data_IF_378737552423
#
_entry.id   IF_378737552423
#
_cell.length_a   1.000
_cell.length_b   1.000
_cell.length_c   1.000
_cell.angle_alpha   90.00
_cell.angle_beta   90.00
_cell.angle_gamma   90.00
#
_symmetry.space_group_name_H-M   'P 1'
#
loop_
_entity.id
_entity.type
_entity.pdbx_description
1 polymer ?
#
# COMPACT_ATOMS: atom_id res chain seq x y z
N UNK A 1 1.40 14.00 6.18
CA UNK A 1 1.94 13.76 7.41
C UNK A 1 1.89 13.15 8.43
N UNK A 2 0.75 13.08 8.89
CA UNK A 2 0.04 12.27 10.10
C UNK A 2 -0.27 10.78 9.38
N UNK A 3 -0.46 10.34 8.52
CA UNK A 3 -0.73 9.34 7.64
C UNK A 3 0.75 8.57 7.83
N UNK A 4 1.66 8.88 7.56
CA UNK A 4 3.22 8.33 7.89
C UNK A 4 3.91 8.52 8.80
N UNK A 5 3.79 9.42 10.03
CA UNK A 5 3.84 9.18 11.17
C UNK A 5 3.13 7.82 12.01
N UNK A 6 1.67 7.95 11.87
CA UNK A 6 1.01 6.68 12.34
C UNK A 6 1.31 5.06 11.69
N UNK A 7 1.36 5.60 10.54
CA UNK A 7 2.31 3.82 10.11
C UNK A 7 3.86 3.83 10.58
N UNK A 8 4.67 4.60 11.69
CA UNK A 8 5.65 4.27 12.11
C UNK A 8 6.70 4.60 10.81
N UNK A 9 6.42 5.55 9.53
CA UNK A 9 7.45 5.43 8.58
C UNK A 9 8.38 6.10 9.01
N UNK A 10 10.06 5.36 8.86
CA UNK A 10 11.34 6.40 9.29
C UNK A 10 11.50 7.20 8.56
N UNK A 11 11.58 8.53 8.75
CA UNK A 11 12.13 10.05 8.44
C UNK A 11 12.95 10.12 7.22
N UNK A 12 13.95 9.31 7.37
CA UNK A 12 14.77 8.96 6.33
C UNK A 12 14.26 8.75 5.14
N UNK A 13 12.99 7.55 4.78
CA UNK A 13 12.48 7.25 3.84
C UNK A 13 10.96 7.82 3.29
N UNK A 14 10.71 9.08 4.18
CA UNK A 14 9.25 9.81 3.86
C UNK A 14 9.30 10.92 2.60
N UNK A 15 11.15 10.97 2.75
CA UNK A 15 10.94 11.79 1.16
C UNK A 15 10.91 11.16 0.06
N UNK A 16 11.17 9.48 0.33
CA UNK A 16 11.03 8.89 -0.87
C UNK A 16 9.97 8.15 -1.21
N UNK A 17 9.08 8.00 -0.11
CA UNK A 17 7.96 7.56 -0.53
C UNK A 17 7.17 8.12 -1.83
N UNK A 18 6.95 7.43 -2.69
CA UNK A 18 6.20 7.94 -4.02
C UNK A 18 4.35 8.26 -4.18
N UNK A 19 4.22 9.24 -4.29
CA UNK A 19 2.73 9.50 -4.29
C UNK A 19 1.90 9.38 -5.74
N UNK A 20 0.90 9.25 -5.87
CA UNK A 20 0.06 8.96 -7.22
C UNK A 20 -0.74 10.61 -7.03
N UNK A 21 -0.71 11.62 -7.39
CA UNK A 21 -1.06 12.61 -7.80
C UNK A 21 -2.30 12.98 -9.22
N UNK A 22 -3.08 13.57 -9.33
CA UNK A 22 -4.11 14.00 -10.36
C UNK A 22 -4.37 15.58 -10.30
N UNK A 23 -3.73 16.37 -11.12
CA UNK A 23 -4.00 17.86 -10.67
C UNK A 23 -3.46 18.44 -9.22
N UNK A 24 -4.14 18.56 -8.51
CA UNK A 24 -3.81 18.98 -7.09
C UNK A 24 -4.14 17.85 -5.74
N UNK A 25 -5.10 16.97 -6.56
CA UNK A 25 -5.29 15.84 -5.56
C UNK A 25 -4.51 14.91 -5.36
N UNK A 26 -3.84 14.28 -4.08
CA UNK A 26 -3.28 12.96 -3.88
C UNK A 26 -4.44 11.85 -3.92
N UNK A 27 -4.04 11.02 -4.85
CA UNK A 27 -4.92 10.14 -5.00
C UNK A 27 -4.41 8.71 -4.33
N UNK A 28 -3.11 8.42 -4.50
CA UNK A 28 -2.69 7.25 -3.45
C UNK A 28 -1.56 7.34 -3.29
N UNK A 29 -0.96 6.97 -1.99
CA UNK A 29 0.56 6.84 -1.46
C UNK A 29 0.29 5.46 -1.63
N UNK A 30 1.89 4.88 -2.04
CA UNK A 30 1.34 3.25 -2.00
C UNK A 30 2.34 2.65 -0.57
N UNK A 31 1.23 1.76 0.13
CA UNK A 31 1.41 1.24 1.14
C UNK A 31 0.32 1.90 2.15
N UNK A 32 -0.32 2.41 1.64
CA UNK A 32 -1.79 2.72 2.25
C UNK A 32 -3.20 2.93 0.74
N UNK A 33 -4.21 2.57 1.85
CA UNK A 33 -5.38 2.74 0.79
C UNK A 33 -5.47 3.99 -0.33
N UNK A 34 -5.98 4.23 -1.08
CA UNK A 34 -6.53 5.18 -1.98
C UNK A 34 -7.48 5.84 -1.51
N UNK A 35 -7.33 7.31 -1.87
CA UNK A 35 -8.13 8.05 -1.33
C UNK A 35 -9.83 7.71 -1.64
N UNK A 36 -11.03 8.01 -0.94
CA UNK A 36 -12.07 7.46 -0.92
C UNK A 36 -13.12 7.86 -2.35
N UNK A 37 -12.74 8.67 -2.99
CA UNK A 37 -13.25 9.64 -3.38
C UNK A 37 -12.78 9.18 -4.87
N UNK A 38 -11.66 8.61 -5.03
CA UNK A 38 -10.95 7.96 -6.41
C UNK A 38 -10.94 6.13 -6.61
N UNK A 39 -11.46 5.66 -5.51
CA UNK A 39 -11.74 3.99 -5.60
C UNK A 39 -12.60 3.74 -6.52
N UNK A 40 -12.83 3.62 -7.76
CA UNK A 40 -13.79 2.91 -8.55
C UNK A 40 -15.15 2.25 -7.85
N UNK A 41 -16.61 2.95 -8.21
CA UNK A 41 -17.53 2.01 -7.41
C UNK A 41 -17.46 0.73 -7.63
N UNK A 42 -18.30 -0.02 -6.98
CA UNK A 42 -18.38 -1.48 -7.22
C UNK A 42 -18.98 -1.28 -8.67
N UNK A 43 -19.14 -2.22 -10.13
CA UNK A 43 -19.72 -2.69 -11.14
C UNK A 43 -18.70 -1.44 -12.10
N UNK A 44 -18.08 -0.39 -11.98
CA UNK A 44 -17.47 0.69 -12.54
C UNK A 44 -17.26 -0.12 -13.83
N UNK A 45 -17.57 0.14 -15.18
CA UNK A 45 -17.38 0.17 -16.49
C UNK A 45 -15.59 0.47 -16.84
N UNK A 46 -15.60 1.38 -16.65
CA UNK A 46 -14.17 1.73 -16.71
C UNK A 46 -13.50 2.18 -15.85
N UNK A 47 -12.10 1.87 -15.41
CA UNK A 47 -11.11 2.64 -14.37
C UNK A 47 -9.58 2.24 -15.19
N UNK A 48 -8.81 3.45 -14.03
CA UNK A 48 -7.72 2.97 -14.73
C UNK A 48 -6.65 2.28 -13.53
N UNK A 49 -5.98 1.32 -13.52
CA UNK A 49 -5.41 0.21 -12.41
C UNK A 49 -4.21 0.93 -12.14
N UNK A 50 -3.89 1.30 -11.39
CA UNK A 50 -2.13 1.62 -10.83
C UNK A 50 -1.36 0.49 -9.92
N UNK A 51 -0.48 -0.03 -9.90
CA UNK A 51 -0.21 -1.27 -9.27
C UNK A 51 1.43 -0.89 -8.71
N UNK A 52 2.15 -0.24 -7.69
CA UNK A 52 3.36 -0.66 -7.27
C UNK A 52 3.97 -1.80 -6.90
N UNK A 53 4.93 -1.79 -8.05
CA UNK A 53 5.71 -3.20 -7.45
C UNK A 53 7.59 -2.69 -7.07
N UNK A 54 7.54 -3.73 -5.90
CA UNK A 54 9.19 -3.78 -5.95
C UNK A 54 9.74 -3.70 -7.39
N UNK A 55 10.91 -3.11 -7.32
CA UNK A 55 12.29 -3.45 -8.56
C UNK A 55 12.63 -4.66 -7.99
N UNK A 56 12.91 -5.21 -8.74
CA UNK A 56 13.33 -6.83 -8.18
C UNK A 56 14.35 -6.94 -7.17
N UNK A 57 15.00 -7.06 -6.10
CA UNK A 57 15.75 -6.78 -5.68
C UNK A 57 15.85 -6.74 -3.76
N UNK A 58 14.33 -6.34 -3.29
CA UNK A 58 14.09 -6.42 -1.73
C UNK A 58 13.92 -5.30 -0.70
N UNK A 59 12.57 -5.16 -0.19
CA UNK A 59 12.56 -4.70 1.30
C UNK A 59 12.20 -5.92 1.96
N UNK A 60 12.96 -7.03 2.17
CA UNK A 60 12.88 -7.78 3.47
C UNK A 60 12.63 -7.17 4.49
N UNK A 61 11.20 -6.72 4.84
CA UNK A 61 10.62 -6.18 5.87
C UNK A 61 10.54 -7.23 7.09
N UNK A 62 12.22 -7.44 7.84
CA UNK A 62 12.00 -8.09 8.65
C UNK A 62 11.46 -6.95 10.38
N UNK A 63 10.07 -6.82 10.36
CA UNK A 63 9.89 -6.48 11.57
C UNK A 63 8.41 -7.71 12.22
N UNK A 64 8.53 -8.50 12.32
CA UNK A 64 7.82 -9.54 12.81
C UNK A 64 8.03 -9.79 14.21
N UNK A 65 7.18 -8.81 15.09
CA UNK A 65 7.42 -9.29 16.55
C UNK A 65 6.54 -10.31 15.97
N UNK A 66 6.22 -11.34 16.76
CA UNK A 66 5.45 -12.80 16.76
C UNK A 66 4.22 -12.21 17.82
N UNK A 67 2.86 -12.53 17.00
CA UNK A 67 1.65 -12.72 17.99
C UNK A 67 0.31 -12.94 17.15
N UNK A 68 -0.02 -14.64 17.26
CA UNK A 68 -1.45 -14.42 16.48
C UNK A 68 -1.39 -15.35 15.33
N UNK A 69 -1.72 -16.68 15.67
CA UNK A 69 -2.66 -17.84 15.10
C UNK A 69 -2.42 -17.73 13.51
N UNK A 70 -1.24 -18.51 12.92
CA UNK A 70 -1.37 -18.79 11.56
C UNK A 70 -2.26 -20.07 11.35
N UNK A 71 -3.10 -19.91 10.76
CA UNK A 71 -4.21 -20.92 10.10
C UNK A 71 -3.78 -21.42 8.82
N UNK A 72 -3.08 -22.60 8.88
CA UNK A 72 -2.99 -23.50 7.55
C UNK A 72 -4.14 -23.90 6.79
N UNK A 73 -4.16 -23.78 5.73
CA UNK A 73 -5.60 -24.58 4.90
C UNK A 73 -4.55 -25.47 3.85
N UNK A 74 -4.45 -26.32 3.92
CA UNK A 74 -4.46 -27.38 2.91
C UNK A 74 -5.57 -27.48 1.87
N UNK A 75 -4.92 -27.68 0.79
CA UNK A 75 -5.51 -27.81 -0.75
C UNK A 75 -5.01 -29.27 -0.97
N UNK A 76 -5.65 -30.25 -0.88
CA UNK A 76 -5.11 -31.69 -1.26
C UNK A 76 -5.62 -31.55 -2.60
N UNK A 77 -4.85 -32.63 -3.37
CA UNK A 77 -5.09 -33.32 -4.86
C UNK A 77 -5.63 -34.19 -4.88
#
# INVERSE_FOLDING_TARGET
KKMLIDARMPLSRRQLQPMVVAGDAVVWIPGFAPAAGFRPPPGAERYVSIEMRPLDGGFEQKNTVSEGNSARIRASN
#
